data_IF_934767473356
#
_entry.id   IF_934767473356
#
_cell.length_a   1.000
_cell.length_b   1.000
_cell.length_c   1.000
_cell.angle_alpha   90.00
_cell.angle_beta   90.00
_cell.angle_gamma   90.00
#
_symmetry.space_group_name_H-M   'P 1'
#
loop_
_entity.id
_entity.type
_entity.pdbx_description
1 polymer ?
#
# COMPACT_ATOMS: atom_id res chain seq x y z
N UNK A 1 23.34 -47.67 52.82
CA UNK A 1 23.23 -46.71 51.87
C UNK A 1 24.29 -45.75 52.17
N UNK A 2 25.48 -46.27 51.63
CA UNK A 2 26.90 -45.28 51.27
C UNK A 2 26.54 -43.84 51.23
N UNK A 3 27.07 -43.15 51.77
CA UNK A 3 26.57 -41.95 51.94
C UNK A 3 27.09 -40.99 50.65
N UNK A 4 25.56 -40.49 49.68
CA UNK A 4 26.33 -39.64 48.85
C UNK A 4 26.93 -38.48 48.96
N UNK A 5 28.28 -38.39 48.85
CA UNK A 5 28.77 -37.02 49.13
C UNK A 5 27.86 -35.86 48.78
N UNK A 6 28.07 -34.94 49.92
CA UNK A 6 27.17 -33.59 49.93
C UNK A 6 27.28 -32.33 48.68
N UNK A 7 28.67 -32.36 48.00
CA UNK A 7 28.68 -32.07 46.45
C UNK A 7 27.81 -32.55 45.63
N UNK A 8 27.15 -33.70 45.59
CA UNK A 8 26.69 -34.37 44.61
C UNK A 8 24.89 -34.29 45.11
N UNK A 9 24.73 -34.22 46.19
CA UNK A 9 23.23 -33.80 46.65
C UNK A 9 23.13 -32.34 46.00
N UNK A 10 24.06 -31.73 46.32
CA UNK A 10 23.69 -30.52 46.02
C UNK A 10 23.70 -29.68 44.53
N UNK A 11 24.17 -30.63 43.42
CA UNK A 11 24.23 -30.79 42.16
C UNK A 11 22.90 -31.11 41.80
N UNK A 12 22.63 -31.94 42.19
CA UNK A 12 21.10 -32.40 41.84
C UNK A 12 19.63 -31.98 42.24
N UNK A 13 20.49 -31.06 43.63
CA UNK A 13 18.82 -29.95 44.00
C UNK A 13 19.36 -28.71 42.73
N UNK A 14 20.30 -28.52 42.43
CA UNK A 14 20.63 -27.25 41.05
C UNK A 14 19.99 -27.86 39.96
N UNK A 15 20.14 -28.95 39.55
CA UNK A 15 20.07 -29.48 37.88
C UNK A 15 18.28 -29.44 38.85
N UNK A 16 17.70 -29.80 39.37
CA UNK A 16 16.34 -30.19 39.57
C UNK A 16 15.37 -28.50 39.58
N UNK A 17 15.75 -27.79 40.40
CA UNK A 17 15.88 -26.17 40.57
C UNK A 17 15.64 -25.43 39.42
N UNK A 18 16.66 -25.59 38.20
CA UNK A 18 16.63 -25.23 36.96
C UNK A 18 16.16 -25.61 36.07
N UNK A 19 15.78 -27.01 35.88
CA UNK A 19 14.79 -27.70 35.03
C UNK A 19 13.36 -27.38 35.65
N UNK A 20 13.16 -27.04 36.63
CA UNK A 20 11.77 -26.53 37.44
C UNK A 20 11.86 -25.31 37.12
N UNK A 21 12.05 -24.59 36.73
CA UNK A 21 12.63 -23.08 36.56
C UNK A 21 12.46 -23.05 35.16
N UNK A 22 12.81 -23.63 34.37
CA UNK A 22 12.81 -24.07 32.65
C UNK A 22 11.35 -24.68 32.35
N UNK A 23 10.72 -25.32 33.33
CA UNK A 23 9.29 -26.06 32.76
C UNK A 23 8.64 -25.00 33.19
N UNK A 24 8.13 -24.31 33.94
CA UNK A 24 7.33 -23.33 35.13
C UNK A 24 8.14 -21.72 34.48
N UNK A 25 8.69 -21.79 33.49
CA UNK A 25 8.70 -20.60 32.56
C UNK A 25 8.05 -20.29 31.70
N UNK A 26 6.87 -19.02 31.98
CA UNK A 26 6.10 -18.99 30.73
C UNK A 26 6.77 -19.07 29.72
N UNK A 27 6.33 -19.90 28.76
CA UNK A 27 6.55 -19.33 27.55
C UNK A 27 5.67 -18.50 26.83
N UNK A 28 6.30 -17.13 27.02
CA UNK A 28 5.69 -16.26 26.38
C UNK A 28 5.67 -16.70 24.78
N UNK A 29 4.43 -17.41 24.28
CA UNK A 29 3.71 -17.19 22.77
C UNK A 29 3.61 -15.75 23.20
N UNK A 30 4.98 -14.74 22.22
CA UNK A 30 5.00 -13.50 21.47
C UNK A 30 3.60 -13.54 20.72
N UNK A 31 2.34 -13.57 21.30
CA UNK A 31 1.35 -13.38 20.27
C UNK A 31 1.09 -11.75 20.23
N UNK A 32 2.29 -11.62 18.29
CA UNK A 32 2.06 -10.22 18.17
C UNK A 32 0.50 -9.78 17.90
N UNK A 33 0.16 -8.89 18.08
CA UNK A 33 -1.06 -8.33 17.91
C UNK A 33 -1.36 -7.86 16.02
N UNK A 34 -2.28 -7.34 15.82
CA UNK A 34 -1.98 -7.08 13.93
C UNK A 34 -1.85 -5.61 14.03
N UNK A 35 -1.86 -4.76 14.73
CA UNK A 35 -1.05 -3.89 15.28
C UNK A 35 0.28 -3.63 15.20
N UNK A 36 1.20 -4.50 16.13
CA UNK A 36 2.31 -4.22 15.95
C UNK A 36 2.71 -5.03 14.83
N UNK A 37 2.30 -5.82 14.14
CA UNK A 37 2.26 -6.34 12.75
C UNK A 37 2.13 -5.67 11.74
N UNK A 38 1.31 -5.01 11.23
CA UNK A 38 1.40 -3.56 10.57
C UNK A 38 2.20 -2.64 10.73
N UNK A 39 2.96 -2.15 12.16
CA UNK A 39 3.56 -1.16 11.74
C UNK A 39 5.41 -1.81 11.67
N UNK A 40 5.63 -3.12 12.19
CA UNK A 40 6.77 -3.96 11.62
C UNK A 40 6.40 -3.86 10.12
N UNK A 41 5.51 -4.15 9.42
CA UNK A 41 6.13 -4.21 7.91
C UNK A 41 5.86 -2.72 7.14
N UNK A 42 5.52 -2.11 8.02
CA UNK A 42 5.49 -0.54 7.70
C UNK A 42 6.87 0.24 7.52
N UNK A 43 7.47 -0.59 8.73
CA UNK A 43 8.85 0.14 9.30
C UNK A 43 10.07 -0.50 8.12
N UNK A 44 9.74 -1.81 7.73
CA UNK A 44 10.19 -2.15 6.94
C UNK A 44 10.23 -1.61 5.63
N UNK A 45 9.38 -1.60 4.82
CA UNK A 45 8.78 -0.97 3.87
C UNK A 45 9.41 0.30 3.56
N UNK A 46 9.07 1.35 5.24
CA UNK A 46 10.09 2.57 4.89
C UNK A 46 11.70 2.42 4.95
N UNK A 47 11.52 1.55 5.60
CA UNK A 47 13.59 1.05 5.79
C UNK A 47 14.18 1.00 4.01
N UNK A 48 13.23 0.72 3.62
CA UNK A 48 13.51 -0.37 1.84
C UNK A 48 13.60 0.97 0.90
N UNK A 49 12.41 1.78 0.82
CA UNK A 49 11.77 2.83 0.53
C UNK A 49 11.41 4.46 1.40
N UNK A 50 12.77 5.21 1.99
CA UNK A 50 12.85 6.69 2.29
C UNK A 50 11.86 7.21 1.54
N UNK A 51 10.59 7.77 2.73
CA UNK A 51 10.11 8.81 1.89
C UNK A 51 8.50 8.59 1.17
N UNK A 52 8.46 6.66 0.39
CA UNK A 52 7.35 6.16 0.27
C UNK A 52 5.95 6.14 0.63
N UNK A 53 4.63 6.09 0.10
CA UNK A 53 3.73 6.28 0.62
C UNK A 53 3.58 4.51 1.11
N UNK A 54 2.87 4.67 2.01
CA UNK A 54 2.80 2.94 2.31
C UNK A 54 0.84 2.51 3.10
N UNK A 55 0.14 1.95 2.34
CA UNK A 55 -0.65 2.01 2.59
C UNK A 55 -0.83 0.32 2.69
N UNK A 56 -1.94 -0.47 3.82
CA UNK A 56 -2.19 -1.84 4.09
C UNK A 56 -3.15 -2.30 3.35
N UNK A 57 -2.99 -3.04 2.64
CA UNK A 57 -4.25 -3.98 1.39
C UNK A 57 -5.14 -4.44 2.26
N UNK A 58 -6.03 -4.66 1.84
CA UNK A 58 -7.10 -5.80 3.05
C UNK A 58 -6.41 -7.19 2.89
N UNK A 59 -6.50 -8.03 4.24
CA UNK A 59 -5.64 -8.90 4.48
C UNK A 59 -6.39 -10.13 3.34
N UNK A 60 -5.64 -10.64 2.79
CA UNK A 60 -6.21 -11.93 1.86
C UNK A 60 -6.61 -13.34 2.91
N UNK A 61 -6.96 -13.21 4.31
CA UNK A 61 -7.73 -13.91 4.85
C UNK A 61 -6.68 -14.38 6.55
N UNK A 62 -7.55 -14.46 7.35
CA UNK A 62 -7.49 -15.14 8.58
C UNK A 62 -7.71 -16.60 8.48
N UNK A 63 -7.33 -17.39 8.58
CA UNK A 63 -7.67 -18.85 8.70
C UNK A 63 -6.88 -18.53 9.92
N UNK A 64 -7.78 -19.33 11.05
CA UNK A 64 -8.11 -19.16 12.36
C UNK A 64 -7.90 -20.24 12.97
N UNK A 65 -7.37 -21.65 12.44
CA UNK A 65 -7.17 -23.18 12.61
C UNK A 65 -5.96 -23.13 12.03
N UNK A 66 -4.79 -23.58 12.71
CA UNK A 66 -3.70 -24.06 12.81
C UNK A 66 -2.55 -23.51 12.18
N UNK A 67 -1.17 -23.17 12.78
CA UNK A 67 0.37 -22.92 12.22
C UNK A 67 -0.17 -21.62 11.52
N UNK A 68 -0.91 -20.79 11.78
CA UNK A 68 -1.68 -19.84 10.91
C UNK A 68 0.36 -18.52 10.88
N UNK A 69 0.33 -18.84 9.71
CA UNK A 69 1.55 -17.24 8.86
C UNK A 69 0.55 -16.24 8.61
N UNK A 70 0.59 -15.09 9.25
CA UNK A 70 -0.18 -14.16 9.47
C UNK A 70 0.82 -13.42 8.19
N UNK A 71 -0.52 -13.58 7.24
CA UNK A 71 -0.40 -12.58 6.09
C UNK A 71 -0.43 -10.78 5.70
N UNK A 72 0.49 -10.29 5.98
CA UNK A 72 0.01 -9.01 5.36
C UNK A 72 0.34 -8.09 3.89
N UNK A 73 -0.28 -7.56 3.13
CA UNK A 73 -0.06 -7.21 2.42
C UNK A 73 -0.19 -5.47 2.27
N UNK A 74 0.65 -4.97 1.84
CA UNK A 74 1.08 -3.50 1.65
C UNK A 74 1.16 -3.02 -0.21
N UNK A 75 1.04 -1.57 0.07
CA UNK A 75 1.16 -1.02 -1.24
C UNK A 75 2.20 0.03 -0.74
N UNK A 76 3.19 -0.03 -1.73
CA UNK A 76 4.46 0.84 -1.72
C UNK A 76 4.14 1.94 -3.23
N UNK A 77 3.47 2.95 -2.62
CA UNK A 77 3.74 3.85 -3.70
C UNK A 77 5.37 4.81 -3.71
N UNK A 78 6.20 5.13 -4.07
CA UNK A 78 7.31 5.99 -4.34
C UNK A 78 6.86 6.56 -5.73
N UNK A 79 6.79 8.05 -5.03
CA UNK A 79 6.91 9.18 -6.28
C UNK A 79 8.36 9.69 -6.14
N UNK A 80 8.57 9.78 -7.93
CA UNK A 80 9.88 10.72 -8.21
C UNK A 80 9.52 12.13 -7.72
N UNK A 81 10.48 12.62 -7.15
CA UNK A 81 10.29 14.36 -7.09
C UNK A 81 10.32 15.17 -8.62
N UNK A 82 11.41 14.11 -9.46
CA UNK A 82 11.91 15.36 -10.64
C UNK A 82 10.94 14.83 -12.06
N UNK A 83 10.51 13.41 -11.55
CA UNK A 83 9.00 13.06 -12.74
C UNK A 83 7.77 12.65 -11.71
N UNK A 84 6.66 13.80 -11.76
CA UNK A 84 5.58 13.31 -11.03
C UNK A 84 4.44 12.45 -11.92
N UNK A 85 4.73 12.26 -13.03
CA UNK A 85 4.14 11.35 -13.73
C UNK A 85 4.23 9.63 -13.96
N UNK A 86 5.21 9.36 -13.22
CA UNK A 86 6.32 7.96 -13.34
C UNK A 86 6.22 7.69 -11.63
N UNK A 87 5.26 7.56 -11.06
CA UNK A 87 5.31 6.84 -10.04
C UNK A 87 5.32 5.44 -9.72
N UNK A 88 6.52 4.87 -8.81
CA UNK A 88 6.65 3.20 -8.90
C UNK A 88 6.06 2.78 -7.98
N UNK A 89 4.85 1.54 -8.10
CA UNK A 89 3.92 0.74 -7.12
C UNK A 89 5.02 -0.34 -6.79
N UNK A 90 4.65 -0.96 -6.01
CA UNK A 90 5.34 -2.08 -5.26
C UNK A 90 3.93 -3.01 -4.39
N UNK A 91 3.97 -3.99 -4.56
CA UNK A 91 2.80 -4.35 -3.49
C UNK A 91 3.93 -5.27 -3.02
N UNK A 92 3.89 -5.48 -2.02
CA UNK A 92 4.55 -6.66 -0.76
C UNK A 92 3.46 -7.49 -0.27
N UNK A 93 3.87 -8.58 -0.32
CA UNK A 93 2.61 -9.98 0.50
C UNK A 93 4.04 -10.75 1.67
N UNK A 94 3.80 -10.30 2.40
CA UNK A 94 4.42 -11.05 3.79
C UNK A 94 3.72 -11.92 4.71
N UNK A 95 4.51 -12.67 4.74
CA UNK A 95 4.05 -13.28 5.80
C UNK A 95 4.80 -13.54 7.10
N UNK A 96 4.63 -13.81 8.38
CA UNK A 96 4.89 -13.24 9.03
C UNK A 96 5.92 -14.06 10.08
N UNK A 97 5.51 -15.73 9.59
CA UNK A 97 5.77 -16.40 10.70
C UNK A 97 6.38 -17.82 9.79
N UNK A 98 7.86 -18.04 9.38
CA UNK A 98 9.07 -16.92 9.60
C UNK A 98 8.56 -15.47 8.66
N UNK A 99 9.46 -14.59 9.32
CA UNK A 99 9.38 -13.26 8.56
C UNK A 99 9.88 -13.50 7.50
N UNK A 100 9.29 -13.11 6.30
CA UNK A 100 9.53 -13.47 4.35
C UNK A 100 8.39 -12.42 3.94
N UNK A 101 9.07 -11.68 2.80
CA UNK A 101 7.77 -11.52 1.35
C UNK A 101 8.65 -11.66 0.09
N UNK A 102 7.32 -11.68 -0.49
CA UNK A 102 7.83 -11.47 -2.03
C UNK A 102 7.06 -9.89 -2.27
N UNK A 103 7.90 -9.18 -3.30
CA UNK A 103 7.74 -8.03 -3.60
C UNK A 103 7.48 -8.29 -5.14
N UNK A 104 5.93 -7.62 -5.77
CA UNK A 104 5.77 -7.68 -7.03
C UNK A 104 5.82 -6.09 -7.63
N UNK A 105 5.73 -5.57 -8.68
CA UNK A 105 5.90 -4.15 -9.59
C UNK A 105 4.84 -4.35 -10.09
N UNK A 106 4.08 -3.51 -9.46
CA UNK A 106 2.97 -2.89 -10.17
C UNK A 106 2.64 -1.95 -11.36
N UNK A 107 3.88 -0.90 -11.21
CA UNK A 107 3.87 -0.19 -12.45
C UNK A 107 5.92 -0.07 -12.35
N UNK A 108 5.77 -0.54 -14.10
CA UNK A 108 7.14 -0.59 -14.75
C UNK A 108 7.49 0.49 -15.34
N UNK A 109 8.78 0.80 -15.36
CA UNK A 109 9.63 2.55 -16.19
C UNK A 109 7.91 2.99 -16.87
N UNK A 110 7.47 3.57 -15.64
CA UNK A 110 6.02 4.87 -16.08
C UNK A 110 5.00 4.40 -17.44
N UNK A 111 4.96 2.52 -17.10
CA UNK A 111 4.00 2.30 -18.16
C UNK A 111 2.29 1.57 -17.57
N UNK A 112 1.56 2.13 -17.72
CA UNK A 112 0.60 1.69 -17.12
C UNK A 112 0.15 0.46 -17.73
N UNK A 113 -0.33 -0.59 -17.17
CA UNK A 113 -1.56 -1.57 -17.51
C UNK A 113 -2.82 -1.15 -18.30
N UNK A 114 -3.05 -2.59 -19.15
CA UNK A 114 -4.10 -2.29 -19.68
C UNK A 114 -4.86 -3.65 -19.48
N UNK A 115 -5.98 -3.45 -18.33
CA UNK A 115 -6.62 -2.53 -18.12
C UNK A 115 -5.80 -1.96 -17.24
N UNK A 116 -6.26 -0.40 -16.73
CA UNK A 116 -5.68 0.09 -15.36
C UNK A 116 -6.45 -0.03 -14.57
N UNK A 117 -6.10 -0.56 -13.21
CA UNK A 117 -6.71 -1.00 -12.12
C UNK A 117 -5.95 -0.36 -10.89
N UNK A 118 -5.04 0.44 -11.02
CA UNK A 118 -4.64 1.61 -10.16
C UNK A 118 -4.53 2.83 -10.08
N UNK A 119 -4.83 3.38 -9.03
CA UNK A 119 -4.42 4.85 -9.00
C UNK A 119 -3.37 5.15 -9.96
N UNK A 120 -2.25 4.72 -9.72
CA UNK A 120 -1.23 5.20 -10.13
C UNK A 120 -0.78 4.97 -11.53
N UNK A 121 -1.64 4.35 -11.99
CA UNK A 121 -1.84 3.74 -13.51
C UNK A 121 -2.54 5.04 -14.23
N UNK A 122 -2.99 5.24 -13.49
CA UNK A 122 -4.57 6.60 -14.10
C UNK A 122 -3.27 7.48 -13.95
N UNK A 123 -2.75 8.09 -12.83
CA UNK A 123 -1.71 8.88 -13.36
C UNK A 123 -0.88 8.92 -14.54
N UNK A 124 -0.11 7.71 -14.28
CA UNK A 124 0.68 7.53 -15.69
C UNK A 124 -0.04 7.82 -17.37
N UNK A 125 -1.23 7.06 -16.89
CA UNK A 125 -1.78 7.42 -18.27
C UNK A 125 -2.01 8.61 -18.51
N UNK A 126 -2.86 9.53 -17.51
CA UNK A 126 -3.04 11.39 -17.81
C UNK A 126 -1.73 11.47 -18.12
N UNK A 127 -0.89 11.36 -17.64
CA UNK A 127 0.14 11.92 -17.47
C UNK A 127 0.85 12.05 -19.26
N UNK A 128 0.75 10.87 -20.03
CA UNK A 128 0.67 11.41 -21.38
C UNK A 128 -0.09 12.17 -22.16
N UNK A 129 -0.88 13.21 -21.63
CA UNK A 129 -1.12 14.01 -22.42
C UNK A 129 -0.23 15.46 -22.32
N UNK A 130 -0.28 15.32 -23.27
CA UNK A 130 0.43 16.91 -23.93
C UNK A 130 0.20 18.11 -22.87
N UNK A 131 -1.02 18.21 -22.75
CA UNK A 131 -1.25 19.22 -21.90
C UNK A 131 -1.18 18.77 -20.04
N UNK A 132 -1.06 18.22 -19.83
CA UNK A 132 -0.77 17.40 -18.55
C UNK A 132 1.10 17.29 -18.06
N UNK A 133 1.26 17.03 -19.20
CA UNK A 133 3.16 16.30 -19.50
C UNK A 133 3.90 17.71 -19.07
N UNK A 134 3.84 18.83 -20.66
CA UNK A 134 4.48 20.44 -20.42
C UNK A 134 4.52 21.14 -19.09
N UNK A 135 3.20 20.48 -18.19
CA UNK A 135 2.70 21.48 -17.00
C UNK A 135 3.25 21.08 -15.70
N UNK A 136 3.34 19.71 -15.32
CA UNK A 136 3.11 19.29 -14.13
C UNK A 136 4.12 17.95 -14.35
N UNK A 137 4.75 16.91 -15.32
CA UNK A 137 5.31 15.80 -15.14
C UNK A 137 6.72 16.35 -14.32
N UNK A 138 7.22 17.19 -14.81
CA UNK A 138 8.71 17.47 -14.15
C UNK A 138 8.59 18.64 -13.43
N UNK A 139 7.38 18.98 -12.66
CA UNK A 139 7.31 19.94 -12.17
C UNK A 139 7.56 19.28 -10.50
N UNK A 140 8.33 19.98 -9.44
CA UNK A 140 8.55 19.47 -8.36
C UNK A 140 7.18 20.22 -7.28
N UNK A 141 6.85 19.41 -6.36
CA UNK A 141 5.58 19.73 -5.83
C UNK A 141 4.71 19.35 -6.03
N UNK A 142 4.36 18.62 -7.21
CA UNK A 142 3.00 18.49 -8.02
C UNK A 142 2.58 17.13 -6.83
N UNK A 143 1.01 17.63 -6.99
CA UNK A 143 -0.14 16.86 -6.26
C UNK A 143 -1.02 16.12 -6.80
N UNK A 144 -0.77 14.74 -6.75
CA UNK A 144 -2.11 14.27 -7.74
C UNK A 144 -3.25 13.65 -6.56
N UNK A 145 -4.48 14.01 -7.03
CA UNK A 145 -5.88 13.14 -6.63
C UNK A 145 -6.35 12.20 -7.55
N UNK A 146 -6.64 10.93 -7.17
CA UNK A 146 -7.20 10.16 -8.34
C UNK A 146 -8.33 9.24 -7.79
N UNK A 147 -10.00 9.90 -8.45
CA UNK A 147 -11.20 9.45 -8.48
C UNK A 147 -11.29 8.13 -9.37
N UNK A 148 -11.75 7.15 -9.00
CA UNK A 148 -12.52 6.34 -10.03
C UNK A 148 -14.33 6.26 -10.01
N UNK A 149 -14.17 6.65 -11.09
CA UNK A 149 -16.00 7.09 -11.65
C UNK A 149 -16.67 5.89 -12.28
N UNK A 150 -17.30 5.49 -11.76
CA UNK A 150 -18.66 4.34 -12.42
C UNK A 150 -19.86 5.28 -12.64
N UNK A 151 -20.74 4.81 -13.42
CA UNK A 151 -22.29 5.12 -13.07
C UNK A 151 -22.98 5.09 -12.71
N UNK A 152 -22.63 3.93 -11.57
CA UNK A 152 -23.26 3.37 -10.91
C UNK A 152 -23.05 4.19 -9.62
N UNK A 153 -21.73 4.55 -9.62
CA UNK A 153 -21.25 5.02 -8.08
C UNK A 153 -21.59 6.20 -7.67
N UNK A 154 -22.00 7.47 -8.87
CA UNK A 154 -22.53 8.58 -8.69
C UNK A 154 -23.80 8.61 -8.23
N UNK A 155 -24.93 8.15 -8.49
CA UNK A 155 -25.69 8.02 -8.06
C UNK A 155 -26.01 7.49 -6.46
N UNK A 156 -24.89 7.17 -5.49
CA UNK A 156 -24.58 6.69 -4.38
C UNK A 156 -23.57 7.66 -3.64
N UNK A 157 -22.66 8.63 -4.11
CA UNK A 157 -21.87 9.10 -3.51
C UNK A 157 -22.65 11.39 -3.41
N UNK A 158 -23.78 11.21 -2.32
CA UNK A 158 -24.29 12.90 -2.48
C UNK A 158 -23.31 14.07 -1.43
N UNK A 159 -22.22 13.47 -1.41
CA UNK A 159 -21.42 14.39 -0.46
C UNK A 159 -19.96 14.53 -1.15
N UNK A 160 -20.15 14.75 -2.52
CA UNK A 160 -18.62 15.35 -3.18
C UNK A 160 -18.57 16.76 -3.58
N UNK A 161 -18.41 17.39 -3.05
CA UNK A 161 -18.38 19.22 -3.38
C UNK A 161 -17.54 19.48 -4.81
N UNK A 162 -16.67 18.44 -4.80
CA UNK A 162 -15.64 18.56 -6.26
C UNK A 162 -16.22 17.80 -7.36
N UNK A 163 -17.40 17.32 -7.25
CA UNK A 163 -18.24 16.75 -7.63
C UNK A 163 -18.88 17.29 -8.94
N UNK A 164 -19.44 18.34 -8.72
CA UNK A 164 -19.84 19.35 -9.71
C UNK A 164 -18.89 19.51 -11.31
N UNK A 165 -17.62 19.91 -11.00
CA UNK A 165 -16.41 19.78 -11.80
C UNK A 165 -15.66 18.62 -12.44
N UNK A 166 -16.37 17.46 -12.11
CA UNK A 166 -15.48 16.04 -12.20
C UNK A 166 -16.96 15.41 -12.60
N UNK A 167 -18.24 15.83 -12.63
CA UNK A 167 -19.13 15.29 -13.67
C UNK A 167 -20.00 16.26 -14.70
N UNK A 168 -19.23 17.62 -14.61
CA UNK A 168 -19.17 18.18 -15.90
C UNK A 168 -18.09 17.59 -16.98
N UNK A 169 -17.14 17.45 -16.10
CA UNK A 169 -15.55 16.50 -17.09
C UNK A 169 -16.49 15.79 -17.87
N UNK A 170 -17.05 14.59 -17.38
CA UNK A 170 -17.30 13.08 -17.52
C UNK A 170 -18.94 12.86 -18.05
N UNK A 171 -20.05 14.44 -18.24
CA UNK A 171 -21.19 14.42 -18.52
C UNK A 171 -21.40 14.01 -19.98
N UNK A 172 -20.16 14.54 -20.55
CA UNK A 172 -20.11 14.21 -22.60
C UNK A 172 -19.48 12.65 -22.54
N UNK A 173 -19.14 11.98 -21.81
CA UNK A 173 -18.13 11.24 -21.95
C UNK A 173 -19.11 9.75 -22.57
N UNK A 174 -18.77 9.00 -23.30
CA UNK A 174 -19.61 7.43 -23.50
C UNK A 174 -19.53 6.50 -23.10
N UNK A 175 -18.03 6.46 -21.69
CA UNK A 175 -17.61 5.35 -20.66
C UNK A 175 -18.35 5.40 -19.99
N UNK A 176 -18.95 3.78 -18.82
CA UNK A 176 -18.90 3.80 -17.96
C UNK A 176 -18.42 3.54 -16.61
N UNK A 177 -17.44 3.39 -17.24
CA UNK A 177 -15.53 3.85 -16.38
C UNK A 177 -14.90 4.26 -16.46
N UNK A 178 -14.14 5.01 -15.72
CA UNK A 178 -12.89 5.77 -15.62
C UNK A 178 -12.54 6.59 -14.44
N UNK A 179 -11.07 6.90 -15.03
CA UNK A 179 -10.63 7.38 -13.38
C UNK A 179 -10.42 8.50 -14.16
N UNK A 180 -10.38 9.70 -13.09
CA UNK A 180 -10.29 11.32 -13.25
C UNK A 180 -8.95 11.40 -11.54
N UNK A 181 -7.89 11.74 -12.78
CA UNK A 181 -6.73 12.39 -12.30
C UNK A 181 -6.51 14.07 -12.16
N UNK A 182 -6.71 14.39 -10.60
CA UNK A 182 -6.23 16.11 -10.73
C UNK A 182 -4.72 16.26 -10.64
N UNK A 183 -4.54 17.19 -11.33
CA UNK A 183 -2.84 17.47 -11.14
C UNK A 183 -3.51 19.04 -10.96
N UNK A 184 -2.35 19.23 -9.60
CA UNK A 184 -2.22 20.38 -8.88
C UNK A 184 -0.55 20.94 -8.93
N UNK A 185 -0.03 22.09 -8.94
CA UNK A 185 0.64 22.96 -8.92
C UNK A 185 0.71 24.37 -9.00
N UNK A 186 1.26 24.27 -7.68
CA UNK A 186 0.86 25.84 -7.43
C UNK A 186 -0.11 26.26 -7.20
N UNK A 187 -0.78 27.11 -8.60
CA UNK A 187 -2.21 27.87 -8.60
C UNK A 187 -2.89 27.14 -9.48
N UNK A 188 -1.91 26.07 -10.26
CA UNK A 188 -2.67 25.55 -11.85
C UNK A 188 -3.03 24.31 -11.31
N UNK A 189 -4.37 23.70 -12.01
CA UNK A 189 -5.07 22.56 -11.29
C UNK A 189 -5.79 22.28 -12.76
N UNK A 190 -5.68 20.71 -12.92
CA UNK A 190 -5.97 20.26 -14.38
C UNK A 190 -7.15 18.41 -13.54
N UNK A 191 -7.98 18.60 -14.51
CA UNK A 191 -8.48 17.12 -14.53
C UNK A 191 -8.18 16.29 -15.59
N UNK A 192 -7.85 15.40 -15.39
CA UNK A 192 -7.70 14.54 -16.82
C UNK A 192 -8.79 13.23 -16.57
N UNK A 193 -9.44 12.67 -17.35
CA UNK A 193 -10.22 11.75 -17.39
C UNK A 193 -9.66 10.62 -18.55
N UNK A 194 -9.35 9.62 -18.21
CA UNK A 194 -9.08 8.29 -18.61
C UNK A 194 -9.99 7.44 -18.39
N UNK A 195 -9.92 6.33 -20.07
CA UNK A 195 -10.17 5.04 -19.96
C UNK A 195 -10.03 4.09 -19.23
N UNK A 196 -10.40 2.68 -19.30
CA UNK A 196 -9.82 1.35 -18.78
C UNK A 196 -8.71 0.72 -19.68
N UNK A 197 -8.25 1.55 -20.61
CA UNK A 197 -7.54 1.17 -21.66
C UNK A 197 -6.32 2.06 -21.00
N UNK A 198 -6.47 3.29 -20.73
CA UNK A 198 -5.05 4.58 -20.34
C UNK A 198 -5.09 5.54 -21.63
N UNK A 199 -6.27 5.54 -22.36
CA UNK A 199 -6.57 6.52 -23.24
C UNK A 199 -7.27 7.90 -22.70
N UNK A 200 -7.17 9.28 -22.61
CA UNK A 200 -6.91 10.16 -22.05
C UNK A 200 -8.18 10.67 -22.79
N UNK A 201 -9.46 11.08 -22.19
CA UNK A 201 -10.57 11.15 -23.16
C UNK A 201 -10.63 12.52 -23.00
N UNK A 202 -10.43 13.52 -21.87
CA UNK A 202 -10.70 14.71 -21.39
C UNK A 202 -9.58 15.47 -20.52
N UNK A 203 -9.35 16.86 -21.18
CA UNK A 203 -8.61 17.53 -19.53
C UNK A 203 -9.24 18.60 -19.83
N UNK A 204 -9.55 19.31 -18.96
CA UNK A 204 -10.06 20.42 -17.94
C UNK A 204 -8.82 21.15 -17.36
N UNK A 205 -9.20 22.44 -17.36
CA UNK A 205 -8.52 23.26 -15.72
C UNK A 205 -9.64 23.81 -15.50
N UNK A 206 -8.80 23.76 -14.07
CA UNK A 206 -9.96 23.75 -12.87
C UNK A 206 -9.61 25.47 -12.46
N UNK A 207 -10.47 26.68 -12.14
CA UNK A 207 -10.07 27.53 -12.24
C UNK A 207 -10.77 28.03 -10.28
#
# INVERSE_FOLDING_TARGET
MKGMDRPAVLLIIVIFLVLAIYSFAPFRQTTMSMDEAIALVKKDAQSSYPGASVTVLPPIGFSGNGSDAWKINIKITVEDPLNACCPKVFVRYYELMPLRFRSETITKGCTAGKPILYEEEAIIASGKSKQIENQFCNARGVKTSVLFFSAEKIRATKDCKECSLVESLVSDLPVQELWVVEWSYGKYSKLAAVNRSGDVLKVMEVV
#
